data_IF_381118995201
#
_entry.id   IF_381118995201
#
_cell.length_a   1.000
_cell.length_b   1.000
_cell.length_c   1.000
_cell.angle_alpha   90.00
_cell.angle_beta   90.00
_cell.angle_gamma   90.00
#
_symmetry.space_group_name_H-M   'P 1'
#
loop_
_entity.id
_entity.type
_entity.pdbx_description
1 polymer ?
#
# COMPACT_ATOMS: atom_id res chain seq x y z
N UNK A 1 21.30 6.66 12.77
CA UNK A 1 21.20 5.44 11.45
C UNK A 1 20.22 5.02 10.82
N UNK A 2 20.08 4.91 8.98
CA UNK A 2 18.88 4.41 8.36
C UNK A 2 18.40 3.47 9.05
N UNK A 3 16.92 3.47 8.92
CA UNK A 3 16.15 2.57 9.67
C UNK A 3 15.68 1.41 8.39
N UNK A 4 15.82 2.53 7.41
CA UNK A 4 15.24 1.29 6.21
C UNK A 4 16.14 0.45 5.43
N UNK A 5 16.71 -0.84 5.46
CA UNK A 5 17.84 -1.89 5.32
C UNK A 5 17.54 -2.23 4.08
N UNK A 6 18.21 -2.04 3.02
CA UNK A 6 17.82 -2.12 1.60
C UNK A 6 18.69 -3.41 0.83
N UNK A 7 18.12 -4.10 0.49
CA UNK A 7 18.66 -5.54 -0.29
C UNK A 7 18.15 -5.55 -1.43
N UNK A 8 19.22 -5.85 -2.28
CA UNK A 8 18.91 -6.12 -3.83
C UNK A 8 19.43 -7.72 -4.26
N UNK A 9 18.26 -8.47 -4.12
CA UNK A 9 18.45 -9.82 -4.67
C UNK A 9 18.80 -9.56 -6.02
N UNK A 10 20.23 -9.77 -6.28
CA UNK A 10 20.57 -9.41 -8.11
C UNK A 10 21.88 -10.56 -7.95
N UNK A 11 21.74 -11.69 -7.67
CA UNK A 11 22.90 -12.54 -7.90
C UNK A 11 22.71 -13.01 -9.37
N UNK A 12 21.90 -12.84 -10.33
CA UNK A 12 21.50 -13.28 -11.18
C UNK A 12 21.73 -11.57 -12.69
N UNK A 13 22.50 -10.46 -11.81
CA UNK A 13 22.64 -9.60 -12.06
C UNK A 13 21.44 -8.34 -13.01
N UNK A 14 20.30 -8.86 -12.64
CA UNK A 14 18.76 -8.38 -13.32
C UNK A 14 18.92 -7.34 -12.94
N UNK A 15 19.91 -6.52 -11.96
CA UNK A 15 19.32 -4.79 -12.14
C UNK A 15 20.83 -4.36 -12.58
N UNK A 16 21.14 -3.28 -13.19
CA UNK A 16 21.94 -2.50 -13.61
C UNK A 16 22.16 -1.57 -12.38
N UNK A 17 23.82 -0.95 -12.27
CA UNK A 17 23.81 -0.28 -11.21
C UNK A 17 23.23 1.35 -11.19
N UNK A 18 22.73 1.57 -12.49
CA UNK A 18 21.89 2.90 -12.55
C UNK A 18 20.87 2.70 -11.61
N UNK A 19 19.83 1.24 -11.85
CA UNK A 19 18.97 0.94 -11.14
C UNK A 19 18.93 0.75 -9.46
N UNK A 20 20.24 0.13 -9.77
CA UNK A 20 20.78 -0.13 -7.82
C UNK A 20 20.15 1.17 -7.34
N UNK A 21 20.74 2.22 -7.47
CA UNK A 21 21.20 3.59 -7.67
C UNK A 21 19.67 3.93 -7.53
N UNK A 22 18.86 3.92 -8.16
CA UNK A 22 17.12 4.98 -8.09
C UNK A 22 17.06 3.46 -6.99
N UNK A 23 16.75 2.46 -6.66
CA UNK A 23 16.52 2.25 -5.54
C UNK A 23 17.26 2.54 -4.03
N UNK A 24 18.12 2.78 -4.22
CA UNK A 24 18.71 3.11 -2.86
C UNK A 24 18.17 5.07 -2.64
N UNK A 25 18.14 5.56 -3.79
CA UNK A 25 17.83 6.70 -3.57
C UNK A 25 16.58 7.32 -3.41
N UNK A 26 15.28 6.33 -3.65
CA UNK A 26 14.00 6.30 -3.43
C UNK A 26 14.40 5.60 -2.32
N UNK A 27 14.69 4.44 -1.31
CA UNK A 27 13.92 3.95 -0.13
C UNK A 27 14.76 5.19 0.80
N UNK A 28 15.46 5.78 0.73
CA UNK A 28 15.93 7.22 1.56
C UNK A 28 14.92 7.98 1.45
N UNK A 29 14.37 8.63 0.28
CA UNK A 29 13.25 9.49 0.40
C UNK A 29 12.23 9.00 1.21
N UNK A 30 11.95 7.96 0.51
CA UNK A 30 10.35 7.35 1.94
C UNK A 30 10.78 6.89 2.66
N UNK A 31 12.06 6.54 3.55
CA UNK A 31 12.80 6.94 4.76
C UNK A 31 12.33 8.14 5.31
N UNK A 32 12.70 9.10 4.72
CA UNK A 32 12.79 10.60 5.55
C UNK A 32 11.30 10.79 5.09
N UNK A 33 10.71 10.67 3.89
CA UNK A 33 8.95 11.66 4.01
C UNK A 33 8.69 10.28 5.50
N UNK A 34 8.63 8.88 5.71
CA UNK A 34 7.61 8.11 6.97
C UNK A 34 8.53 8.64 8.32
N UNK A 35 9.66 9.17 8.47
CA UNK A 35 10.34 9.52 9.46
C UNK A 35 9.67 10.80 9.97
N UNK A 36 9.64 11.36 8.64
CA UNK A 36 8.74 13.18 9.12
C UNK A 36 7.20 12.89 9.53
N UNK A 37 6.07 12.14 8.74
CA UNK A 37 4.82 11.91 9.16
C UNK A 37 4.79 10.99 10.50
N UNK A 38 5.51 10.33 11.23
CA UNK A 38 5.83 9.31 11.64
C UNK A 38 6.54 9.43 12.66
N UNK A 39 6.22 10.09 14.17
CA UNK A 39 7.06 10.09 15.15
C UNK A 39 7.57 8.95 15.94
N UNK A 40 6.52 8.23 15.50
CA UNK A 40 6.55 6.69 16.47
C UNK A 40 7.42 5.68 15.56
N UNK A 41 7.82 5.63 14.13
CA UNK A 41 9.18 5.25 13.52
C UNK A 41 10.26 5.21 13.85
N UNK A 42 10.38 4.11 14.91
CA UNK A 42 11.61 3.87 16.04
C UNK A 42 12.10 2.76 16.14
N UNK A 43 11.55 2.16 14.90
CA UNK A 43 12.64 0.62 14.29
C UNK A 43 12.95 0.66 13.37
N UNK A 44 13.72 -0.58 12.93
CA UNK A 44 14.36 -0.72 11.51
C UNK A 44 13.59 -1.94 10.87
N UNK A 45 13.56 -1.97 9.44
CA UNK A 45 12.63 -2.65 8.39
C UNK A 45 13.67 -2.84 7.20
N UNK A 46 14.01 -4.58 6.85
CA UNK A 46 14.32 -4.77 5.89
C UNK A 46 13.77 -4.90 4.65
N UNK A 47 14.12 -4.47 3.32
CA UNK A 47 13.29 -4.02 2.38
C UNK A 47 14.35 -4.83 1.55
N UNK A 48 13.66 -6.02 1.23
CA UNK A 48 14.08 -7.44 -0.42
C UNK A 48 13.54 -6.17 -1.48
N UNK A 49 14.31 -6.01 -2.14
CA UNK A 49 14.31 -5.98 -3.94
C UNK A 49 14.18 -6.90 -4.79
N UNK A 50 13.43 -7.51 -5.40
CA UNK A 50 13.78 -8.75 -6.26
C UNK A 50 13.28 -8.58 -7.78
N UNK A 51 12.73 -9.96 -8.43
CA UNK A 51 11.95 -10.05 -9.68
C UNK A 51 11.17 -10.74 -9.69
N UNK A 52 10.13 -10.97 -10.67
CA UNK A 52 8.99 -11.65 -10.71
C UNK A 52 9.21 -13.22 -10.04
N UNK A 53 10.36 -13.77 -10.64
CA UNK A 53 10.67 -14.96 -9.65
C UNK A 53 10.36 -15.35 -8.28
N UNK A 54 10.35 -14.72 -7.62
CA UNK A 54 10.39 -14.94 -6.12
C UNK A 54 8.74 -14.21 -5.89
N UNK A 55 8.45 -13.33 -6.42
CA UNK A 55 7.15 -12.77 -6.16
C UNK A 55 6.40 -11.89 -7.24
N UNK A 56 5.53 -12.08 -8.10
CA UNK A 56 4.87 -12.09 -9.38
C UNK A 56 3.84 -10.66 -8.35
N UNK A 57 4.60 -9.21 -9.38
CA UNK A 57 3.56 -8.19 -9.51
C UNK A 57 2.03 -8.48 -9.13
N UNK A 58 1.35 -8.05 -8.40
CA UNK A 58 -0.23 -8.12 -8.11
C UNK A 58 -0.87 -7.25 -9.19
N UNK A 59 0.15 -6.02 -9.55
CA UNK A 59 -0.55 -5.03 -10.90
C UNK A 59 0.31 -5.10 -12.27
N UNK A 60 -0.19 -5.67 -13.00
CA UNK A 60 0.64 -6.20 -14.10
C UNK A 60 1.07 -5.05 -14.71
N UNK A 61 0.12 -4.15 -15.07
CA UNK A 61 -0.25 -2.79 -15.70
C UNK A 61 1.28 -1.63 -15.02
N UNK A 62 1.53 -1.53 -13.44
CA UNK A 62 2.71 -1.10 -13.10
C UNK A 62 3.98 -1.99 -13.04
N UNK A 63 3.67 -3.15 -13.39
CA UNK A 63 5.26 -3.71 -13.11
C UNK A 63 5.58 -4.06 -12.15
N UNK A 64 5.23 -3.63 -10.83
CA UNK A 64 5.37 -3.70 -9.39
C UNK A 64 4.71 -4.21 -8.36
N UNK A 65 5.37 -4.70 -7.60
CA UNK A 65 4.88 -5.21 -6.25
C UNK A 65 5.20 -4.95 -4.99
N UNK A 66 4.36 -4.84 -3.66
CA UNK A 66 5.06 -4.84 -2.90
C UNK A 66 3.95 -5.82 -1.99
N UNK A 67 4.81 -6.15 -0.78
CA UNK A 67 4.28 -7.19 0.44
C UNK A 67 5.01 -7.00 1.62
N UNK A 68 4.45 -6.64 2.66
CA UNK A 68 4.72 -6.58 4.07
C UNK A 68 4.48 -7.76 4.29
N UNK A 69 5.57 -8.87 4.24
CA UNK A 69 5.54 -9.95 5.33
C UNK A 69 5.74 -10.16 6.71
N UNK A 70 6.36 -8.84 7.45
CA UNK A 70 6.39 -9.17 9.04
C UNK A 70 6.55 -7.33 9.21
N UNK A 71 6.07 -6.82 10.66
CA UNK A 71 6.11 -5.39 10.24
C UNK A 71 7.58 -4.89 10.11
N UNK A 72 8.62 -5.66 10.05
CA UNK A 72 10.14 -5.27 9.75
C UNK A 72 10.73 -5.78 8.73
N UNK A 73 10.06 -6.36 7.46
CA UNK A 73 10.39 -7.12 6.55
C UNK A 73 9.20 -6.63 5.07
N UNK A 74 9.68 -6.39 4.23
CA UNK A 74 8.82 -5.91 2.96
C UNK A 74 9.86 -6.48 2.04
N UNK A 75 9.07 -7.18 1.51
CA UNK A 75 9.34 -7.27 -0.13
C UNK A 75 8.38 -6.78 -1.52
N UNK A 76 9.94 -6.12 -2.40
CA UNK A 76 9.29 -5.65 -3.53
C UNK A 76 9.45 -6.63 -4.54
N UNK A 77 9.04 -6.41 -5.23
CA UNK A 77 9.09 -7.25 -6.97
C UNK A 77 9.00 -6.02 -8.04
N UNK A 78 9.82 -6.66 -8.84
CA UNK A 78 10.04 -5.21 -10.08
C UNK A 78 10.11 -6.33 -11.07
N UNK A 79 9.07 -6.04 -12.12
CA UNK A 79 9.12 -6.51 -13.28
C UNK A 79 9.78 -5.82 -14.76
N UNK A 80 11.49 -5.92 -15.22
CA UNK A 80 11.82 -5.04 -16.28
C UNK A 80 11.43 -5.56 -17.35
N UNK A 81 10.52 -7.20 -17.58
CA UNK A 81 10.41 -7.60 -19.21
C UNK A 81 9.60 -6.42 -19.99
N UNK A 82 8.22 -5.93 -19.21
CA UNK A 82 7.44 -4.72 -20.05
C UNK A 82 7.52 -3.44 -19.65
N UNK A 83 8.31 -3.30 -18.38
CA UNK A 83 8.78 -2.12 -17.66
C UNK A 83 9.89 -1.03 -17.57
N UNK A 84 9.88 -0.53 -17.56
CA UNK A 84 11.62 0.34 -17.03
C UNK A 84 11.33 0.70 -15.42
N UNK A 85 12.22 0.75 -14.90
CA UNK A 85 11.91 1.09 -13.24
C UNK A 85 12.29 2.33 -13.04
N UNK A 86 10.66 2.50 -12.37
CA UNK A 86 10.51 3.66 -12.35
C UNK A 86 10.64 4.19 -10.44
N UNK A 87 11.14 4.97 -10.74
CA UNK A 87 12.04 6.00 -8.78
C UNK A 87 10.35 6.40 -8.30
N UNK A 88 9.22 6.78 -8.88
CA UNK A 88 8.11 7.26 -8.72
C UNK A 88 7.30 5.81 -8.04
N UNK A 89 7.29 4.80 -8.85
CA UNK A 89 6.50 3.47 -8.55
C UNK A 89 7.10 2.87 -6.93
N UNK A 90 8.30 2.87 -7.31
CA UNK A 90 9.43 2.08 -5.96
C UNK A 90 8.58 3.38 -4.87
N UNK A 91 9.10 4.38 -5.06
CA UNK A 91 8.83 4.74 -4.09
C UNK A 91 7.39 5.20 -3.06
N UNK A 92 6.40 4.99 -3.93
CA UNK A 92 4.94 4.74 -3.93
C UNK A 92 4.73 3.75 -3.10
N UNK A 93 5.17 2.69 -3.86
CA UNK A 93 5.15 0.83 -3.07
C UNK A 93 5.24 1.03 -2.40
N UNK A 94 6.75 1.79 -1.50
CA UNK A 94 7.36 1.54 -0.32
C UNK A 94 6.60 2.12 0.63
N UNK A 95 6.20 3.36 0.06
CA UNK A 95 4.86 4.49 1.22
C UNK A 95 3.72 3.28 1.69
N UNK A 96 3.46 2.23 0.15
CA UNK A 96 2.06 1.75 1.06
C UNK A 96 2.27 0.56 1.74
N UNK A 97 3.78 -0.40 1.82
CA UNK A 97 4.35 -1.27 2.49
C UNK A 97 4.52 -0.35 3.55
N UNK A 98 5.30 0.51 3.84
CA UNK A 98 5.27 1.00 5.41
C UNK A 98 4.09 1.43 6.45
N UNK A 99 2.87 1.88 5.18
CA UNK A 99 1.72 1.87 6.18
C UNK A 99 1.30 0.34 7.09
N UNK A 100 1.35 -0.28 6.18
CA UNK A 100 1.18 -1.96 6.85
C UNK A 100 2.73 -2.49 8.23
N UNK A 101 3.38 -2.15 7.74
CA UNK A 101 4.77 -2.13 8.65
C UNK A 101 4.20 -1.04 10.30
N UNK A 102 3.75 -0.05 10.04
CA UNK A 102 3.42 1.01 10.89
C UNK A 102 2.46 -0.16 11.71
N UNK A 103 1.42 -0.04 11.47
CA UNK A 103 0.48 -0.48 11.51
C UNK A 103 0.45 -2.08 12.65
N UNK A 104 0.91 -3.33 11.88
CA UNK A 104 1.69 -4.17 12.61
C UNK A 104 2.66 -3.98 13.68
N UNK A 105 3.35 -3.07 13.62
CA UNK A 105 4.36 -2.70 14.60
C UNK A 105 3.61 -2.16 16.03
N UNK A 106 2.62 -1.11 15.54
CA UNK A 106 2.12 -0.60 16.85
C UNK A 106 0.75 -1.10 17.30
N UNK A 107 -0.36 -1.68 16.72
CA UNK A 107 -1.41 -1.60 16.84
C UNK A 107 -1.78 -3.40 17.21
N UNK A 108 -1.68 -4.40 18.20
CA UNK A 108 -2.08 -5.64 18.19
C UNK A 108 -3.09 -5.98 17.19
N UNK A 109 -4.45 -5.56 17.12
CA UNK A 109 -5.75 -6.29 16.09
C UNK A 109 -5.49 -6.20 14.63
N UNK A 110 -4.26 -5.75 14.41
CA UNK A 110 -4.26 -5.30 13.33
C UNK A 110 -5.18 -5.33 12.03
N UNK A 111 -5.75 -6.20 11.54
CA UNK A 111 -6.83 -6.78 11.01
C UNK A 111 -7.48 -7.96 11.08
N UNK A 112 -8.85 -8.12 11.62
CA UNK A 112 -9.42 -9.21 12.18
C UNK A 112 -10.65 -9.28 11.58
N UNK A 113 -11.62 -8.18 10.53
CA UNK A 113 -12.53 -8.70 9.74
C UNK A 113 -12.02 -8.41 8.26
N UNK A 114 -12.96 -8.51 7.24
CA UNK A 114 -13.06 -7.61 6.48
C UNK A 114 -13.41 -6.30 6.02
N UNK A 115 -13.60 -5.59 6.63
CA UNK A 115 -13.71 -4.57 7.14
C UNK A 115 -12.50 -3.69 7.39
N UNK A 116 -11.85 -4.58 8.64
CA UNK A 116 -10.83 -4.50 9.15
C UNK A 116 -9.20 -4.00 8.24
N UNK A 117 -9.30 -5.16 7.16
CA UNK A 117 -8.63 -5.67 5.60
C UNK A 117 -9.20 -4.11 5.14
N UNK A 118 -10.06 -3.89 4.85
CA UNK A 118 -10.42 -2.89 3.51
C UNK A 118 -9.64 -1.39 3.97
N UNK A 119 -10.12 -1.64 5.66
CA UNK A 119 -9.32 0.09 6.28
C UNK A 119 -7.90 0.05 6.27
N UNK A 120 -7.35 -1.17 6.61
CA UNK A 120 -5.93 -1.66 6.19
C UNK A 120 -5.32 -1.26 5.15
N UNK A 121 -6.22 -1.84 3.83
CA UNK A 121 -5.57 -1.02 2.17
C UNK A 121 -5.80 0.06 2.18
N UNK A 122 -6.97 0.75 2.44
CA UNK A 122 -7.20 2.05 2.17
C UNK A 122 -6.59 3.29 2.64
N UNK A 123 -5.76 3.14 3.89
CA UNK A 123 -4.84 3.35 4.96
C UNK A 123 -3.54 3.51 4.42
N UNK A 124 -3.21 2.34 3.75
CA UNK A 124 -1.98 2.45 2.61
C UNK A 124 -1.37 3.15 1.26
N UNK A 125 -3.16 2.93 0.67
CA UNK A 125 -3.40 3.67 -0.53
C UNK A 125 -3.60 5.07 -0.39
N UNK A 126 -3.93 5.71 0.70
CA UNK A 126 -4.48 6.93 1.19
C UNK A 126 -3.05 7.88 1.81
N UNK A 127 -1.31 6.46 2.63
CA UNK A 127 -0.46 7.56 2.43
C UNK A 127 0.54 7.35 1.41
N UNK A 128 0.73 6.50 -0.03
CA UNK A 128 0.84 5.96 -0.74
C UNK A 128 0.44 7.94 -1.83
N UNK A 129 -0.90 8.16 -1.49
CA UNK A 129 -1.04 9.60 -2.62
C UNK A 129 -0.89 10.14 -1.87
N UNK A 130 -0.57 10.66 -0.09
CA UNK A 130 -0.29 11.89 0.65
C UNK A 130 1.28 11.69 0.18
N UNK A 131 1.79 10.68 -0.08
CA UNK A 131 3.19 10.76 -0.16
C UNK A 131 4.01 11.60 -1.38
N UNK A 132 3.02 10.93 -2.63
CA UNK A 132 2.73 11.19 -3.98
C UNK A 132 3.00 13.24 -4.07
N UNK A 133 1.90 13.62 -2.94
CA UNK A 133 1.73 15.03 -3.79
C UNK A 133 2.34 16.24 -2.72
N UNK A 134 2.80 15.14 -1.54
CA UNK A 134 3.62 16.21 -0.51
C UNK A 134 5.20 16.23 -1.12
N UNK A 135 5.78 14.90 -1.99
CA UNK A 135 6.93 15.49 -2.75
C UNK A 135 6.91 15.71 -4.47
N UNK A 136 5.61 16.30 -4.58
CA UNK A 136 5.08 16.76 -6.09
C UNK A 136 5.57 15.65 -6.96
N UNK A 137 5.37 14.65 -6.61
CA UNK A 137 5.72 13.49 -7.66
C UNK A 137 4.03 13.26 -8.58
N UNK A 138 4.48 13.07 -9.70
CA UNK A 138 3.12 12.93 -10.36
C UNK A 138 3.06 11.64 -11.25
N UNK A 139 4.36 10.92 -11.65
CA UNK A 139 4.15 9.97 -12.15
C UNK A 139 3.67 8.76 -11.40
N UNK A 140 1.79 8.84 -11.39
CA UNK A 140 1.47 7.85 -10.30
C UNK A 140 1.12 6.08 -10.95
N UNK A 141 1.44 5.19 -9.92
CA UNK A 141 0.94 3.84 -10.93
C UNK A 141 -0.83 3.83 -10.97
N UNK A 142 -0.94 2.71 -12.20
CA UNK A 142 -2.04 2.75 -12.67
C UNK A 142 -3.36 2.16 -11.45
N UNK A 143 -2.44 1.44 -10.77
CA UNK A 143 -3.62 1.31 -9.47
C UNK A 143 -4.29 2.28 -8.75
N UNK A 144 -3.22 3.29 -8.55
CA UNK A 144 -3.27 4.62 -7.54
C UNK A 144 -4.71 5.39 -8.30
N UNK A 145 -4.51 5.51 -9.65
CA UNK A 145 -4.98 6.02 -10.52
C UNK A 145 -6.93 5.83 -10.83
N UNK A 146 -6.62 4.31 -10.48
CA UNK A 146 -7.92 3.49 -10.18
C UNK A 146 -8.77 3.59 -9.33
N UNK A 147 -7.92 3.81 -8.14
CA UNK A 147 -8.52 4.04 -6.79
C UNK A 147 -9.21 5.71 -6.87
N UNK A 148 -8.72 6.48 -7.44
CA UNK A 148 -8.68 8.01 -7.49
C UNK A 148 -10.06 8.27 -8.61
N UNK A 149 -10.27 7.34 -9.43
CA UNK A 149 -11.21 7.77 -10.24
C UNK A 149 -12.43 6.61 -9.97
N UNK A 150 -12.34 6.02 -9.17
CA UNK A 150 -13.60 5.24 -8.84
C UNK A 150 -14.91 6.15 -8.65
N UNK A 151 -16.22 5.66 -8.87
CA UNK A 151 -17.55 6.82 -8.76
C UNK A 151 -18.22 6.41 -8.14
N UNK A 152 -18.87 7.78 -7.07
CA UNK A 152 -19.58 7.12 -6.00
C UNK A 152 -20.67 6.06 -6.30
N UNK A 153 -20.89 5.79 -7.85
CA UNK A 153 -22.06 4.82 -7.62
C UNK A 153 -21.50 3.23 -7.77
N UNK A 154 -20.02 3.23 -8.20
CA UNK A 154 -19.64 1.81 -7.92
C UNK A 154 -19.49 1.78 -6.81
N UNK A 155 -18.96 3.03 -5.83
CA UNK A 155 -18.67 2.70 -4.10
C UNK A 155 -20.12 2.04 -3.68
N UNK A 156 -21.44 2.68 -4.02
CA UNK A 156 -22.66 2.18 -3.02
C UNK A 156 -22.94 1.08 -3.69
N UNK A 157 -22.55 0.58 -5.02
CA UNK A 157 -23.07 -0.42 -5.40
C UNK A 157 -22.41 -1.94 -4.30
N UNK A 158 -20.96 -1.35 -4.82
CA UNK A 158 -19.65 -1.99 -3.55
C UNK A 158 -20.32 -2.65 -2.34
N UNK A 159 -20.76 -1.19 -1.61
CA UNK A 159 -21.19 -1.15 0.13
C UNK A 159 -22.69 -2.09 -0.25
N UNK A 160 -23.32 -1.61 -1.23
CA UNK A 160 -24.61 -2.65 -0.85
C UNK A 160 -24.34 -4.35 -1.37
N UNK A 161 -23.31 -4.88 -1.68
CA UNK A 161 -22.59 -5.83 -2.58
C UNK A 161 -21.94 -6.32 -0.89
N UNK A 162 -21.46 -5.95 -0.23
CA UNK A 162 -20.80 -6.47 1.06
C UNK A 162 -20.94 -6.28 2.11
N UNK A 163 -21.89 -4.78 2.69
CA UNK A 163 -21.93 -4.52 4.18
C UNK A 163 -22.51 -5.53 5.20
N UNK A 164 -23.05 -6.72 4.34
CA UNK A 164 -23.44 -7.45 5.28
C UNK A 164 -22.71 -8.73 5.87
N UNK A 165 -21.24 -8.58 5.34
CA UNK A 165 -20.61 -8.99 5.48
C UNK A 165 -19.23 -8.78 6.24
N UNK A 166 -18.88 -7.19 6.42
CA UNK A 166 -18.14 -6.34 7.21
C UNK A 166 -16.95 -7.00 8.33
N UNK A 167 -18.02 -7.55 8.86
CA UNK A 167 -17.26 -8.34 10.73
C UNK A 167 -16.95 -10.02 10.04
N UNK A 168 -17.17 -10.46 8.65
CA UNK A 168 -16.60 -11.40 8.54
C UNK A 168 -15.20 -11.78 8.88
N UNK A 169 -14.92 -12.81 9.82
CA UNK A 169 -13.60 -12.70 10.00
C UNK A 169 -13.17 -14.16 8.46
N UNK A 170 -13.41 -14.34 8.13
CA UNK A 170 -13.41 -16.06 6.69
C UNK A 170 -13.91 -15.38 5.46
N UNK A 171 -13.04 -14.64 4.48
CA UNK A 171 -14.15 -14.30 3.26
C UNK A 171 -12.99 -14.62 1.81
N UNK A 172 -13.19 -14.42 0.99
CA UNK A 172 -12.16 -14.64 -0.35
C UNK A 172 -11.38 -13.74 -0.44
N UNK A 173 -10.48 -13.36 0.19
CA UNK A 173 -9.69 -12.37 -0.07
C UNK A 173 -9.28 -12.05 -1.43
N UNK A 174 -9.03 -13.26 -2.25
CA UNK A 174 -8.50 -12.85 -3.50
C UNK A 174 -9.76 -11.96 -4.71
N UNK A 175 -10.75 -12.71 -4.25
CA UNK A 175 -12.22 -12.43 -4.88
C UNK A 175 -12.19 -10.80 -4.37
N UNK A 176 -12.04 -10.46 -3.02
CA UNK A 176 -12.32 -9.16 -2.72
C UNK A 176 -11.22 -7.89 -2.72
N UNK A 177 -10.41 -8.56 -3.22
CA UNK A 177 -8.97 -7.69 -2.84
C UNK A 177 -8.00 -7.63 -4.74
N UNK A 178 -8.56 -8.43 -5.41
CA UNK A 178 -7.79 -8.36 -6.11
C UNK A 178 -8.70 -8.61 -7.47
N UNK A 179 -9.42 -9.41 -7.87
CA UNK A 179 -9.90 -9.78 -9.41
C UNK A 179 -11.65 -9.41 -9.40
N UNK A 180 -12.29 -9.35 -8.63
CA UNK A 180 -13.86 -9.20 -8.54
C UNK A 180 -14.75 -10.54 -9.25
N UNK A 181 -15.96 -10.06 -9.92
CA UNK A 181 -16.52 -11.03 -9.97
C UNK A 181 -17.74 -10.20 -11.05
N UNK A 182 -18.90 -10.81 -11.45
CA UNK A 182 -20.12 -10.62 -12.11
C UNK A 182 -20.81 -9.68 -10.92
N UNK A 183 -20.49 -9.16 -9.54
CA UNK A 183 -21.28 -8.23 -8.92
C UNK A 183 -20.00 -7.05 -8.23
N UNK A 184 -19.12 -7.64 -8.33
CA UNK A 184 -17.93 -7.34 -7.22
C UNK A 184 -16.66 -6.38 -8.43
N UNK A 185 -16.59 -5.40 -8.08
CA UNK A 185 -15.23 -4.53 -9.04
C UNK A 185 -14.19 -5.15 -8.83
N UNK A 186 -12.97 -5.23 -9.61
CA UNK A 186 -11.32 -5.62 -9.54
C UNK A 186 -11.36 -4.13 -8.09
N UNK A 187 -10.36 -5.14 -7.43
CA UNK A 187 -10.02 -4.02 -5.93
C UNK A 187 -11.20 -3.41 -5.25
N UNK A 188 -12.08 -4.13 -4.85
CA UNK A 188 -13.29 -3.87 -4.70
C UNK A 188 -13.05 -3.52 -2.91
N UNK A 189 -12.13 -4.33 -2.33
CA UNK A 189 -11.38 -4.41 -0.78
C UNK A 189 -10.76 -2.70 -1.00
N UNK A 190 -9.79 -2.78 -1.82
CA UNK A 190 -9.25 -1.10 -2.08
C UNK A 190 -9.98 -0.11 -2.60
N UNK A 191 -11.09 -0.40 -2.97
CA UNK A 191 -11.79 0.92 -3.55
C UNK A 191 -12.55 1.46 -2.41
N UNK A 192 -13.15 0.66 -1.46
CA UNK A 192 -14.00 0.53 -0.41
C UNK A 192 -12.88 1.47 0.77
N UNK A 193 -11.91 0.25 1.31
CA UNK A 193 -10.91 1.33 1.88
C UNK A 193 -10.74 2.52 1.86
N UNK A 194 -10.10 2.92 0.52
CA UNK A 194 -9.49 4.13 0.31
C UNK A 194 -10.79 5.20 0.22
N UNK A 195 -11.67 4.88 -0.09
CA UNK A 195 -13.10 5.88 0.18
C UNK A 195 -13.38 5.80 1.66
N UNK A 196 -13.80 5.15 2.50
CA UNK A 196 -14.01 4.98 4.03
C UNK A 196 -12.88 5.88 4.74
N UNK A 197 -11.96 5.87 4.44
CA UNK A 197 -10.48 6.52 5.28
C UNK A 197 -10.49 7.58 4.60
N UNK A 198 -10.85 8.25 3.46
CA UNK A 198 -10.65 9.55 2.57
C UNK A 198 -11.93 10.57 3.19
N UNK A 199 -13.32 9.62 3.57
CA UNK A 199 -14.66 10.05 4.34
C UNK A 199 -13.89 10.41 5.98
N UNK A 200 -13.67 9.94 6.47
CA UNK A 200 -12.62 9.86 7.74
C UNK A 200 -11.84 10.95 7.77
N UNK A 201 -11.15 11.16 7.00
CA UNK A 201 -9.90 11.99 7.06
C UNK A 201 -10.81 13.45 6.87
N UNK A 202 -12.13 13.18 6.21
CA UNK A 202 -12.46 14.84 5.82
C UNK A 202 -13.03 14.94 6.73
N UNK A 203 -13.92 14.13 7.28
CA UNK A 203 -14.79 14.68 8.74
C UNK A 203 -14.30 14.76 10.13
N UNK A 204 -13.07 14.13 10.10
CA UNK A 204 -12.53 14.26 11.52
C UNK A 204 -11.29 15.32 11.58
N UNK A 205 -11.07 15.45 10.53
CA UNK A 205 -9.63 16.33 10.38
C UNK A 205 -7.98 15.79 10.90
N UNK A 206 -8.27 14.16 10.98
CA UNK A 206 -7.36 13.79 11.51
C UNK A 206 -5.77 13.88 10.01
N UNK A 207 -4.66 13.73 10.53
CA UNK A 207 -3.62 13.25 9.54
C UNK A 207 -3.86 12.23 8.94
N UNK A 208 -3.30 11.43 7.95
CA UNK A 208 -2.82 9.95 7.33
C UNK A 208 -2.08 8.94 8.57
N UNK A 209 -1.08 9.85 9.00
CA UNK A 209 -0.44 9.31 10.20
C UNK A 209 -1.16 9.27 11.24
N UNK A 210 -1.72 9.80 11.93
CA UNK A 210 -3.21 10.00 12.78
C UNK A 210 -3.70 8.37 12.63
N UNK A 211 -4.59 8.41 11.77
CA UNK A 211 -5.49 7.77 11.50
C UNK A 211 -4.47 6.67 10.98
N UNK A 212 -3.60 6.23 10.42
CA UNK A 212 -3.25 5.24 10.20
C UNK A 212 -2.42 4.40 11.49
N UNK A 213 -2.39 4.94 12.80
CA UNK A 213 -1.78 4.17 13.93
C UNK A 213 -3.46 4.49 15.25
N UNK A 214 -4.38 4.27 14.33
CA UNK A 214 -5.88 4.65 15.09
C UNK A 214 -6.41 2.70 14.53
N UNK A 215 -7.12 2.39 15.96
CA UNK A 215 -7.36 1.05 15.17
C UNK A 215 -8.91 1.49 14.38
N UNK A 216 -9.07 0.70 13.90
CA UNK A 216 -9.42 0.47 12.37
C UNK A 216 -11.57 0.63 12.85
N UNK A 217 -11.47 0.37 14.35
CA UNK A 217 -12.70 0.10 14.45
C UNK A 217 -13.49 1.54 14.92
N UNK A 218 -12.40 2.43 14.77
CA UNK A 218 -12.64 4.31 14.85
C UNK A 218 -12.85 4.46 14.19
N UNK A 219 -12.15 3.97 12.98
CA UNK A 219 -12.42 4.75 11.53
C UNK A 219 -13.88 4.16 10.74
N UNK A 220 -14.37 3.68 11.21
CA UNK A 220 -16.74 3.71 11.11
C UNK A 220 -17.28 4.94 11.15
N UNK A 221 -17.66 5.22 9.99
CA UNK A 221 -18.27 6.22 9.77
C UNK A 221 -19.94 6.28 10.30
#
# INVERSE_FOLDING_TARGET
>A
MSKLHLHIASANQTFTDAEIAIFKNTAQQAETFISSEFAQFDYEVDVIVTTPSFMLPTIAEDGIAGKTLHSRLIMISVDKSQHRVSEDFIFETICHEMSHSLRWEKLPEYAETMFGGMILEGLAVALEEEAMIKLGRRNQQFFLREMQKTSQAEIDKTIAALQGNFEDKVYDYTKIFFTGDDVLPRWAGYKLGYYFVKQHLHQTSQTIAQATLASYKDLIL
#
